data_IF_937983026754
#
_entry.id   IF_937983026754
#
_cell.length_a   1.000
_cell.length_b   1.000
_cell.length_c   1.000
_cell.angle_alpha   90.00
_cell.angle_beta   90.00
_cell.angle_gamma   90.00
#
_symmetry.space_group_name_H-M   'P 1'
#
loop_
_entity.id
_entity.type
_entity.pdbx_description
1 polymer ?
#
# COMPACT_ATOMS: atom_id res chain seq x y z
N UNK A 1 -31.12 27.91 -85.90
CA UNK A 1 -30.10 26.94 -86.24
C UNK A 1 -29.02 27.18 -85.24
N UNK A 2 -28.46 28.66 -85.09
CA UNK A 2 -27.23 29.42 -84.20
C UNK A 2 -27.63 28.86 -82.29
N UNK A 3 -29.42 28.74 -82.21
CA UNK A 3 -29.44 28.40 -80.81
C UNK A 3 -28.78 26.48 -80.36
N UNK A 4 -29.39 25.87 -81.63
CA UNK A 4 -29.23 24.09 -81.56
C UNK A 4 -28.15 23.75 -81.50
N UNK A 5 -26.94 24.91 -82.47
CA UNK A 5 -25.50 24.44 -82.37
C UNK A 5 -24.58 24.63 -80.83
N UNK A 6 -25.27 25.79 -79.82
CA UNK A 6 -25.03 25.95 -78.89
C UNK A 6 -25.36 25.42 -77.74
N UNK A 7 -26.68 24.70 -78.11
CA UNK A 7 -27.26 23.72 -76.42
C UNK A 7 -26.66 22.25 -77.36
N UNK A 8 -25.84 21.95 -78.34
CA UNK A 8 -25.53 20.82 -78.61
C UNK A 8 -24.02 20.69 -77.92
N UNK A 9 -23.35 22.07 -78.19
CA UNK A 9 -21.94 22.12 -77.61
C UNK A 9 -21.82 21.83 -76.06
N UNK A 10 -23.34 22.40 -75.43
CA UNK A 10 -22.84 22.42 -73.88
C UNK A 10 -23.32 21.38 -73.21
N UNK A 11 -24.21 20.08 -74.03
CA UNK A 11 -24.46 18.44 -73.70
C UNK A 11 -23.60 18.34 -73.94
N UNK A 12 -22.40 18.05 -75.04
CA UNK A 12 -21.41 17.63 -75.08
C UNK A 12 -20.34 17.91 -73.62
N UNK A 13 -19.51 19.24 -73.61
CA UNK A 13 -19.52 19.39 -72.51
C UNK A 13 -19.67 19.26 -70.86
N UNK A 14 -20.59 18.37 -70.55
CA UNK A 14 -21.22 18.21 -69.86
C UNK A 14 -21.23 16.76 -69.59
N UNK A 15 -21.00 15.69 -70.56
CA UNK A 15 -21.05 14.46 -70.36
C UNK A 15 -19.66 14.43 -70.76
N UNK A 16 -18.27 15.20 -70.68
CA UNK A 16 -16.83 15.03 -70.68
C UNK A 16 -16.95 15.49 -69.11
N UNK A 17 -17.63 16.39 -68.86
CA UNK A 17 -17.79 16.12 -67.32
C UNK A 17 -18.14 15.71 -66.47
N UNK A 18 -18.91 14.93 -66.81
CA UNK A 18 -19.92 13.43 -65.87
C UNK A 18 -18.72 12.03 -66.27
N UNK A 19 -18.38 12.19 -67.68
CA UNK A 19 -17.36 11.19 -67.29
C UNK A 19 -15.68 11.20 -66.87
N UNK A 20 -15.65 12.38 -67.00
CA UNK A 20 -14.01 12.88 -65.84
C UNK A 20 -14.73 12.50 -64.50
N UNK A 21 -15.69 12.94 -63.77
CA UNK A 21 -16.24 12.63 -62.39
C UNK A 21 -16.67 11.34 -62.19
N UNK A 22 -16.93 10.21 -62.96
CA UNK A 22 -16.90 9.09 -63.01
C UNK A 22 -15.65 8.11 -62.75
N UNK A 23 -14.80 8.36 -63.54
CA UNK A 23 -13.05 7.89 -63.41
C UNK A 23 -12.86 8.51 -62.11
N UNK A 24 -12.80 9.85 -61.88
CA UNK A 24 -12.61 10.26 -60.44
C UNK A 24 -13.20 9.46 -59.29
N UNK A 25 -14.32 9.43 -59.13
CA UNK A 25 -14.83 8.47 -58.29
C UNK A 25 -14.41 6.83 -58.04
N UNK A 26 -14.39 6.52 -59.17
CA UNK A 26 -13.73 5.03 -59.77
C UNK A 26 -12.03 4.66 -58.80
N UNK A 27 -11.29 6.37 -59.14
CA UNK A 27 -9.93 6.23 -58.39
C UNK A 27 -10.38 6.12 -56.91
N UNK A 28 -11.42 7.56 -56.64
CA UNK A 28 -11.20 7.51 -55.33
C UNK A 28 -11.93 6.41 -54.39
N UNK A 29 -12.68 5.23 -54.64
CA UNK A 29 -13.12 3.99 -54.09
C UNK A 29 -11.86 2.93 -54.49
N UNK A 30 -11.42 3.22 -55.37
CA UNK A 30 -10.23 2.14 -55.40
C UNK A 30 -9.36 2.31 -54.23
N UNK A 31 -9.00 3.99 -53.94
CA UNK A 31 -8.15 4.30 -53.25
C UNK A 31 -8.94 4.11 -52.01
N UNK A 32 -9.53 4.12 -51.22
CA UNK A 32 -10.11 3.79 -49.54
C UNK A 32 -10.45 2.34 -50.16
N UNK A 33 -10.64 1.49 -50.64
CA UNK A 33 -10.66 0.22 -50.55
C UNK A 33 -8.82 -0.36 -50.25
N UNK A 34 -7.94 0.07 -50.97
CA UNK A 34 -6.72 -0.34 -50.36
C UNK A 34 -6.07 0.38 -48.89
N UNK A 35 -7.15 1.53 -48.75
CA UNK A 35 -6.39 1.99 -47.24
C UNK A 35 -7.32 1.40 -46.00
N UNK A 36 -8.59 0.62 -46.65
CA UNK A 36 -9.23 0.11 -45.89
C UNK A 36 -9.09 -1.23 -45.12
N UNK A 37 -7.89 -2.26 -46.37
CA UNK A 37 -6.98 -3.10 -46.02
C UNK A 37 -6.07 -2.65 -45.70
N UNK A 38 -5.31 -1.56 -45.44
CA UNK A 38 -4.22 -1.93 -44.88
C UNK A 38 -4.58 -1.57 -43.47
N UNK A 39 -5.70 -0.61 -43.27
CA UNK A 39 -6.26 -0.66 -41.79
C UNK A 39 -6.45 -1.75 -40.94
N UNK A 40 -7.28 -2.56 -41.76
CA UNK A 40 -7.87 -3.83 -41.15
C UNK A 40 -6.52 -4.81 -40.60
N UNK A 41 -5.39 -4.35 -41.57
CA UNK A 41 -4.17 -5.37 -41.38
C UNK A 41 -3.12 -5.09 -40.48
N UNK A 42 -3.18 -3.11 -39.92
CA UNK A 42 -2.67 -2.85 -38.93
C UNK A 42 -3.42 -3.23 -37.64
N UNK A 43 -4.84 -3.28 -37.75
CA UNK A 43 -5.83 -3.50 -36.46
C UNK A 43 -5.42 -4.64 -36.17
N UNK A 44 -5.10 -5.71 -36.93
CA UNK A 44 -5.06 -7.36 -36.84
C UNK A 44 -3.59 -7.31 -36.14
N UNK A 45 -2.86 -6.82 -36.71
CA UNK A 45 -1.47 -6.61 -35.99
C UNK A 45 -1.20 -6.29 -34.45
N UNK A 46 -2.13 -5.31 -34.22
CA UNK A 46 -2.55 -4.53 -32.74
C UNK A 46 -3.08 -5.39 -32.42
N UNK A 47 -4.13 -6.13 -32.11
CA UNK A 47 -5.01 -6.55 -31.70
C UNK A 47 -3.65 -8.23 -31.13
N UNK A 48 -3.27 -8.82 -31.91
CA UNK A 48 -2.17 -9.69 -31.86
C UNK A 48 -0.87 -9.43 -30.87
N UNK A 49 -0.75 -8.10 -30.90
CA UNK A 49 0.43 -7.26 -29.73
C UNK A 49 -0.18 -7.31 -28.65
N UNK A 50 -1.56 -6.11 -28.36
CA UNK A 50 -2.32 -6.22 -27.00
C UNK A 50 -2.50 -7.70 -26.41
N UNK A 51 -2.71 -8.88 -27.18
CA UNK A 51 -3.61 -9.98 -26.73
C UNK A 51 -1.53 -10.77 -25.81
N UNK A 52 -0.55 -11.06 -26.95
CA UNK A 52 0.35 -11.10 -26.41
C UNK A 52 1.18 -10.02 -25.64
N UNK A 53 0.43 -8.54 -25.01
CA UNK A 53 0.93 -8.00 -23.95
C UNK A 53 0.17 -8.39 -22.29
N UNK A 54 -0.62 -8.77 -23.02
CA UNK A 54 -1.89 -9.37 -21.99
C UNK A 54 -1.69 -10.37 -21.08
N UNK A 55 -1.23 -11.78 -22.19
CA UNK A 55 -0.76 -12.95 -22.08
C UNK A 55 0.36 -12.78 -20.93
N UNK A 56 1.59 -11.80 -21.40
CA UNK A 56 2.63 -11.46 -20.90
C UNK A 56 3.11 -11.06 -19.11
N UNK A 57 1.89 -10.15 -19.33
CA UNK A 57 1.42 -9.24 -18.17
C UNK A 57 0.56 -9.62 -17.19
N UNK A 58 -0.23 -11.21 -17.44
CA UNK A 58 -0.73 -12.25 -16.63
C UNK A 58 0.23 -13.13 -15.86
N UNK A 59 1.23 -13.24 -16.89
CA UNK A 59 2.28 -14.38 -16.45
C UNK A 59 3.71 -13.77 -15.38
N UNK A 60 3.66 -12.26 -15.17
CA UNK A 60 4.46 -11.00 -14.51
C UNK A 60 3.60 -11.28 -13.76
N UNK A 61 2.22 -10.71 -13.50
CA UNK A 61 1.29 -10.97 -12.06
C UNK A 61 1.77 -12.04 -10.79
N UNK A 62 1.36 -13.19 -11.72
CA UNK A 62 1.70 -14.70 -11.02
C UNK A 62 2.84 -14.64 -10.64
N UNK A 63 3.89 -14.26 -11.32
CA UNK A 63 5.26 -14.42 -10.66
C UNK A 63 5.41 -13.35 -10.03
N UNK A 64 5.23 -12.52 -9.67
CA UNK A 64 5.30 -11.21 -8.66
C UNK A 64 4.43 -11.68 -7.49
N UNK A 65 3.07 -12.36 -7.65
CA UNK A 65 2.79 -13.14 -6.03
C UNK A 65 3.50 -14.07 -5.71
N UNK A 66 3.70 -15.07 -6.37
CA UNK A 66 4.63 -16.08 -6.17
C UNK A 66 5.69 -15.64 -5.38
N UNK A 67 6.80 -14.40 -6.11
CA UNK A 67 8.02 -14.00 -5.25
C UNK A 67 7.87 -13.55 -4.04
N UNK A 68 6.60 -12.75 -4.04
CA UNK A 68 5.77 -11.43 -2.47
C UNK A 68 5.36 -12.71 -1.74
N UNK A 69 5.49 -13.89 -2.15
CA UNK A 69 4.49 -15.22 -1.02
C UNK A 69 5.89 -15.43 -0.63
N UNK A 70 6.58 -16.38 -1.15
CA UNK A 70 8.00 -17.09 -1.28
C UNK A 70 8.77 -15.89 -0.01
N UNK A 71 9.18 -14.35 -0.48
CA UNK A 71 9.66 -13.36 0.57
C UNK A 71 8.77 -13.01 2.18
N UNK A 72 7.65 -13.32 2.15
CA UNK A 72 6.23 -13.15 3.31
C UNK A 72 7.07 -14.27 3.93
N UNK A 73 6.88 -15.84 3.39
CA UNK A 73 7.20 -16.79 4.72
C UNK A 73 8.19 -17.21 4.97
N UNK A 74 9.57 -16.59 4.40
CA UNK A 74 10.80 -16.38 4.48
C UNK A 74 10.87 -15.51 5.82
N UNK A 75 10.10 -13.96 5.88
CA UNK A 75 9.83 -13.08 7.02
C UNK A 75 9.44 -13.79 8.06
N UNK A 76 8.35 -14.48 8.15
CA UNK A 76 7.28 -15.04 9.03
C UNK A 76 8.80 -15.99 9.90
N UNK A 77 8.63 -16.77 9.09
CA UNK A 77 10.09 -17.50 9.60
C UNK A 77 11.21 -17.35 10.78
N UNK A 78 11.40 -15.89 9.80
CA UNK A 78 12.68 -15.05 10.69
C UNK A 78 12.08 -14.23 11.48
N UNK A 79 10.79 -14.18 11.62
CA UNK A 79 10.13 -13.39 12.63
C UNK A 79 10.06 -14.55 14.00
N UNK A 80 9.56 -15.68 13.60
CA UNK A 80 9.64 -16.50 14.44
C UNK A 80 10.69 -17.14 14.95
N UNK A 81 11.74 -17.49 14.39
CA UNK A 81 12.81 -17.37 14.60
C UNK A 81 13.66 -16.49 15.89
N UNK A 82 13.40 -14.80 15.54
CA UNK A 82 13.86 -14.26 16.12
C UNK A 82 13.07 -14.14 17.61
N UNK A 83 11.85 -14.41 17.81
CA UNK A 83 11.31 -14.73 18.84
C UNK A 83 11.97 -15.14 19.98
N UNK A 84 12.42 -16.44 20.07
CA UNK A 84 13.32 -17.25 20.62
C UNK A 84 14.36 -16.76 21.00
N UNK A 85 15.01 -16.06 20.35
CA UNK A 85 16.88 -16.11 20.14
C UNK A 85 16.86 -14.86 20.57
N UNK A 86 15.76 -13.49 20.87
CA UNK A 86 16.03 -12.22 20.89
C UNK A 86 15.55 -11.86 22.60
N UNK A 87 16.73 -11.66 23.19
CA UNK A 87 16.16 -11.05 24.96
C UNK A 87 15.65 -9.60 24.85
N UNK A 88 15.47 -9.26 25.93
CA UNK A 88 15.04 -7.95 26.58
C UNK A 88 16.60 -6.73 26.17
N UNK A 89 17.22 -7.50 26.52
CA UNK A 89 18.92 -6.60 26.08
C UNK A 89 19.43 -6.68 24.99
N UNK A 90 18.52 -7.14 23.43
CA UNK A 90 18.81 -7.35 21.76
C UNK A 90 18.66 -6.13 21.55
N UNK A 91 19.62 -5.55 21.09
CA UNK A 91 18.90 -4.20 20.00
C UNK A 91 17.96 -4.55 18.99
N UNK A 92 18.30 -5.55 18.50
CA UNK A 92 17.30 -6.13 17.35
C UNK A 92 16.53 -7.10 18.15
N UNK A 93 14.94 -7.36 17.66
CA UNK A 93 14.07 -7.90 18.43
C UNK A 93 12.49 -7.68 17.53
N UNK A 94 12.14 -8.70 17.74
CA UNK A 94 10.26 -8.55 17.43
C UNK A 94 9.84 -8.10 17.95
N UNK A 95 9.09 -6.79 17.51
CA UNK A 95 8.23 -5.76 18.24
C UNK A 95 6.70 -5.73 17.58
N UNK A 96 5.73 -5.74 18.54
CA UNK A 96 4.51 -5.44 18.46
C UNK A 96 3.95 -4.52 17.99
N UNK A 97 4.21 -4.43 16.93
CA UNK A 97 3.73 -2.34 16.19
C UNK A 97 2.04 -2.74 16.09
N UNK A 98 2.10 -1.58 16.67
CA UNK A 98 0.37 -0.62 16.96
C UNK A 98 -0.16 -1.34 18.71
N UNK A 99 0.63 -1.69 19.47
CA UNK A 99 0.34 -2.48 20.41
C UNK A 99 0.50 -1.19 21.57
N UNK A 100 -0.25 -1.17 22.74
CA UNK A 100 -0.54 -0.37 23.61
C UNK A 100 0.44 -0.77 24.78
N UNK A 101 1.91 -0.04 25.00
CA UNK A 101 2.46 -0.20 26.06
C UNK A 101 1.78 -0.19 27.65
N UNK A 102 1.70 -1.17 27.83
CA UNK A 102 1.18 -1.71 29.28
C UNK A 102 1.50 -0.92 30.70
N UNK A 103 2.80 -0.42 30.75
CA UNK A 103 4.03 0.13 32.08
C UNK A 103 3.40 1.60 32.64
N UNK A 104 3.01 2.39 31.55
CA UNK A 104 2.12 3.63 32.26
C UNK A 104 0.76 3.30 32.65
N UNK A 105 0.44 2.02 32.53
CA UNK A 105 -1.13 1.95 33.22
C UNK A 105 -0.97 0.94 34.29
N UNK A 106 -0.06 0.27 34.67
CA UNK A 106 0.29 -0.51 35.49
C UNK A 106 0.85 0.31 36.52
N UNK A 107 1.32 1.63 36.30
CA UNK A 107 2.07 2.52 37.06
C UNK A 107 0.98 3.70 37.75
N UNK A 108 0.15 3.63 36.75
CA UNK A 108 -1.09 4.51 37.57
C UNK A 108 -2.14 3.37 38.73
N UNK A 109 -1.96 2.25 38.41
CA UNK A 109 -2.59 0.96 39.52
C UNK A 109 -1.70 1.08 40.25
N UNK A 110 -0.46 0.77 40.45
CA UNK A 110 0.28 0.48 41.33
C UNK A 110 0.46 1.91 42.56
N UNK A 111 -0.21 2.70 42.35
CA UNK A 111 -0.54 4.04 43.56
C UNK A 111 -1.73 4.12 43.92
N UNK A 112 -2.76 2.92 43.17
CA UNK A 112 -4.19 2.78 43.70
C UNK A 112 -4.32 1.42 44.57
N UNK A 113 -3.74 0.50 44.16
CA UNK A 113 -3.78 -0.63 44.91
C UNK A 113 -2.73 -1.16 45.49
N UNK A 114 -2.83 -2.05 46.66
CA UNK A 114 -1.65 -2.91 47.37
C UNK A 114 -1.38 -3.99 46.36
N UNK A 115 -2.26 -4.61 45.88
CA UNK A 115 -2.24 -5.98 45.38
C UNK A 115 -1.81 -5.96 44.08
N UNK A 116 -0.53 -6.58 43.72
CA UNK A 116 -0.10 -6.54 42.20
C UNK A 116 -0.75 -7.25 41.63
N UNK A 117 -1.92 -8.33 41.86
CA UNK A 117 -2.49 -9.24 40.97
C UNK A 117 -3.86 -8.23 40.34
N UNK A 118 -4.18 -6.74 41.40
CA UNK A 118 -5.36 -6.58 40.98
C UNK A 118 -4.76 -5.13 39.60
N UNK A 119 -3.46 -5.04 40.41
CA UNK A 119 -2.61 -3.57 39.89
C UNK A 119 -2.81 -4.10 38.24
N UNK A 120 -2.20 -5.17 38.01
CA UNK A 120 -1.80 -5.83 36.50
C UNK A 120 -3.36 -6.36 36.40
N UNK A 121 -4.14 -7.02 36.22
CA UNK A 121 -5.65 -7.12 36.23
C UNK A 121 -6.23 -5.95 35.64
N UNK A 122 -6.11 -4.97 36.36
CA UNK A 122 -6.78 -3.75 35.82
C UNK A 122 -5.97 -2.74 34.78
N UNK A 123 -4.69 -2.69 34.48
CA UNK A 123 -4.02 -2.42 33.98
C UNK A 123 -4.55 -3.22 32.45
N UNK A 124 -4.34 -4.34 32.50
CA UNK A 124 -4.48 -5.02 31.16
C UNK A 124 -5.82 -5.30 30.83
N UNK A 125 -7.26 -4.76 31.68
CA UNK A 125 -8.16 -4.30 31.25
C UNK A 125 -8.40 -3.10 30.29
N UNK A 126 -7.82 -2.04 30.88
CA UNK A 126 -8.20 -0.95 30.17
C UNK A 126 -6.93 -1.07 28.92
N UNK A 127 -5.62 -1.55 29.08
CA UNK A 127 -4.92 -1.95 27.89
C UNK A 127 -5.99 -2.55 26.69
N UNK A 128 -6.40 -3.36 26.81
CA UNK A 128 -7.58 -4.32 26.07
C UNK A 128 -8.44 -3.45 25.51
N UNK A 129 -8.96 -2.22 26.38
CA UNK A 129 -10.44 -1.46 25.65
C UNK A 129 -9.47 -0.47 25.15
N UNK A 130 -8.53 0.20 25.65
CA UNK A 130 -8.05 1.01 24.34
C UNK A 130 -7.17 0.20 22.99
N UNK A 131 -6.76 -1.12 22.70
CA UNK A 131 -6.47 -2.05 21.38
C UNK A 131 -8.25 -2.02 20.89
N UNK A 132 -9.17 -2.31 21.45
CA UNK A 132 -10.50 -2.41 20.71
C UNK A 132 -10.63 -0.77 19.89
N UNK A 133 -10.76 0.07 20.84
CA UNK A 133 -10.70 1.45 20.67
C UNK A 133 -10.32 2.13 19.51
N UNK A 134 -8.41 1.74 19.20
CA UNK A 134 -7.51 2.02 18.01
C UNK A 134 -8.22 0.38 16.94
N UNK A 135 -8.78 -0.40 16.99
CA UNK A 135 -8.92 -0.95 16.00
C UNK A 135 -10.33 -0.97 15.69
N UNK A 136 -11.29 0.67 15.77
CA UNK A 136 -12.25 0.78 15.57
C UNK A 136 -12.27 1.58 14.50
N UNK A 137 -12.90 1.38 12.94
CA UNK A 137 -12.57 2.31 12.08
C UNK A 137 -13.31 3.75 12.45
N UNK A 138 -14.59 3.78 12.77
CA UNK A 138 -15.05 4.92 13.30
C UNK A 138 -14.31 5.90 14.33
N UNK A 139 -12.79 5.66 14.69
CA UNK A 139 -12.71 6.47 15.75
C UNK A 139 -10.81 6.97 14.75
N UNK A 140 -11.06 7.84 14.03
CA UNK A 140 -9.68 8.49 13.41
C UNK A 140 -9.25 9.66 13.92
N UNK A 141 -8.27 9.80 15.00
CA UNK A 141 -7.71 10.70 15.61
C UNK A 141 -6.95 11.55 15.00
N UNK A 142 -6.97 11.81 14.03
CA UNK A 142 -6.12 12.40 13.04
C UNK A 142 -6.37 13.68 12.71
N UNK A 143 -5.17 14.69 12.11
CA UNK A 143 -5.21 16.01 11.63
C UNK A 143 -3.98 15.99 11.00
N UNK A 144 -4.42 16.70 9.95
CA UNK A 144 -3.11 17.61 8.67
C UNK A 144 -2.45 18.39 9.33
N UNK A 145 -1.12 18.53 9.33
CA UNK A 145 -0.52 19.75 10.00
C UNK A 145 0.51 19.94 8.71
N UNK A 146 0.86 20.64 8.38
CA UNK A 146 1.75 21.46 7.25
C UNK A 146 1.20 22.61 6.10
N UNK A 147 2.15 23.17 5.00
CA UNK A 147 1.54 23.86 3.94
C UNK A 147 1.93 23.10 2.56
N UNK A 148 0.83 23.23 1.41
CA UNK A 148 1.59 22.74 0.67
C UNK A 148 1.56 20.94 0.71
N UNK A 149 3.18 20.32 -0.37
CA UNK A 149 3.65 19.02 0.02
C UNK A 149 4.64 19.08 1.20
N UNK A 150 4.25 19.55 1.66
CA UNK A 150 4.57 18.86 3.22
C UNK A 150 3.49 18.75 4.36
N UNK A 151 2.29 18.49 4.14
CA UNK A 151 1.08 18.20 5.04
C UNK A 151 1.51 16.48 5.24
N UNK A 152 1.21 16.85 6.95
CA UNK A 152 1.82 15.21 7.43
C UNK A 152 0.85 14.89 8.24
N UNK A 153 0.07 13.86 8.05
CA UNK A 153 -0.78 13.18 9.23
C UNK A 153 -0.39 12.99 10.71
N UNK A 154 -0.97 13.67 11.64
CA UNK A 154 -0.20 13.32 13.07
C UNK A 154 -1.71 13.35 13.69
N UNK A 155 -1.49 12.33 15.26
CA UNK A 155 -2.61 12.69 16.24
C UNK A 155 -3.13 13.57 16.59
N UNK A 156 -4.53 14.04 16.60
CA UNK A 156 -5.03 15.08 16.91
C UNK A 156 -5.39 14.96 18.74
N UNK A 157 -4.30 15.93 19.01
CA UNK A 157 -4.22 15.97 20.76
C UNK A 157 -5.40 16.48 21.52
N UNK A 158 -6.11 17.53 20.35
CA UNK A 158 -7.40 18.15 20.99
C UNK A 158 -9.09 17.08 20.80
N UNK A 159 -8.33 15.42 20.49
CA UNK A 159 -9.42 14.67 20.74
C UNK A 159 -10.41 14.67 21.84
N UNK A 160 -11.53 13.94 21.74
CA UNK A 160 -11.83 13.91 23.05
C UNK A 160 -11.74 12.97 23.82
N UNK A 161 -11.27 11.44 23.31
CA UNK A 161 -11.86 10.46 23.99
C UNK A 161 -9.89 10.54 24.63
N UNK A 162 -8.73 11.14 23.66
CA UNK A 162 -7.71 11.06 23.92
C UNK A 162 -7.24 12.03 25.70
N UNK A 163 -8.31 13.25 25.43
CA UNK A 163 -8.53 14.06 26.30
C UNK A 163 -8.55 13.56 27.46
N UNK A 164 -9.86 12.84 27.76
CA UNK A 164 -10.39 12.05 28.74
C UNK A 164 -9.54 11.30 29.38
N UNK A 165 -8.84 10.42 28.30
CA UNK A 165 -7.90 9.68 29.18
C UNK A 165 -6.69 10.23 29.90
N UNK A 166 -6.00 11.07 29.08
CA UNK A 166 -5.05 12.10 29.97
C UNK A 166 -5.40 12.50 31.28
N UNK A 167 -6.98 13.05 31.38
CA UNK A 167 -7.79 13.60 32.61
C UNK A 167 -7.58 12.44 33.36
N UNK A 168 -8.39 10.95 33.23
CA UNK A 168 -8.25 10.26 34.27
C UNK A 168 -7.78 9.66 34.86
N UNK A 169 -6.27 9.14 33.74
CA UNK A 169 -5.08 8.00 33.94
C UNK A 169 -3.75 8.75 34.17
N UNK A 170 -3.96 10.41 33.56
CA UNK A 170 -2.38 11.05 33.16
C UNK A 170 -1.88 10.63 31.55
N UNK A 171 -1.05 12.18 31.52
CA UNK A 171 -0.47 11.70 30.41
C UNK A 171 0.41 10.83 29.72
N UNK A 172 1.53 10.14 30.55
CA UNK A 172 2.33 9.06 30.16
C UNK A 172 1.24 7.96 29.37
N UNK A 173 -0.23 7.72 29.87
CA UNK A 173 -1.06 6.48 29.65
C UNK A 173 -1.54 7.01 28.13
N UNK A 174 -2.23 8.36 28.06
CA UNK A 174 -2.13 9.18 26.79
C UNK A 174 -0.95 8.88 25.55
N UNK A 175 -0.05 8.89 25.81
CA UNK A 175 1.02 9.08 25.37
C UNK A 175 1.40 7.61 24.53
N UNK A 176 1.13 6.52 25.45
CA UNK A 176 1.25 5.34 25.17
C UNK A 176 0.29 4.64 24.09
N UNK A 177 -0.95 5.15 24.26
CA UNK A 177 -2.04 5.30 22.86
C UNK A 177 -1.65 5.99 22.12
N UNK A 178 -1.03 7.00 22.25
CA UNK A 178 -0.63 7.96 20.67
C UNK A 178 0.44 7.30 19.79
N UNK A 179 1.37 6.97 20.75
CA UNK A 179 2.41 5.93 19.84
C UNK A 179 1.45 4.60 19.48
N UNK A 180 0.85 3.37 19.87
CA UNK A 180 0.38 2.85 19.21
C UNK A 180 -0.46 3.74 17.99
N UNK A 181 -1.27 4.35 18.01
CA UNK A 181 -2.21 5.00 16.78
C UNK A 181 -1.26 5.61 15.50
N UNK A 182 -0.43 5.79 16.07
CA UNK A 182 0.42 6.84 14.85
C UNK A 182 1.61 5.13 14.51
N UNK A 183 1.72 4.23 14.98
CA UNK A 183 2.14 2.82 14.81
C UNK A 183 1.36 1.91 13.85
N UNK A 184 0.11 2.22 14.42
CA UNK A 184 -1.19 1.65 13.27
C UNK A 184 -1.52 2.34 12.07
N UNK A 185 -1.62 3.83 12.17
CA UNK A 185 -1.60 4.43 11.10
C UNK A 185 -0.27 4.05 9.98
N UNK A 186 1.28 4.55 10.72
CA UNK A 186 1.81 4.23 9.73
C UNK A 186 2.77 3.08 9.14
N UNK A 187 2.21 2.26 9.83
CA UNK A 187 3.01 0.05 9.33
C UNK A 187 1.39 -0.53 8.74
N UNK A 188 0.12 -0.16 9.08
CA UNK A 188 -1.02 -0.84 9.10
C UNK A 188 -2.04 -0.03 9.13
N UNK A 189 -2.13 1.21 7.84
CA UNK A 189 -3.53 2.08 8.08
C UNK A 189 -4.71 1.52 8.01
N UNK A 190 -4.58 0.22 6.99
CA UNK A 190 -5.61 -0.24 6.30
C UNK A 190 -6.37 -0.96 7.30
N UNK A 191 -5.62 -1.75 7.88
CA UNK A 191 -6.01 -3.27 8.73
C UNK A 191 -6.26 -2.39 9.85
N UNK A 192 -5.67 -1.52 11.03
CA UNK A 192 -5.66 -1.32 12.36
C UNK A 192 -5.52 -2.37 13.19
N UNK A 193 -5.06 -3.39 13.11
CA UNK A 193 -4.57 -4.86 13.77
C UNK A 193 -2.77 -4.46 13.96
N UNK A 194 -2.69 -5.46 15.22
CA UNK A 194 -1.08 -5.39 15.74
C UNK A 194 -0.11 -6.23 14.88
N UNK A 195 0.31 -5.66 14.54
CA UNK A 195 1.75 -6.51 13.10
C UNK A 195 2.96 -6.62 13.77
N UNK A 196 3.34 -8.07 14.19
CA UNK A 196 4.71 -8.44 14.66
C UNK A 196 5.74 -7.65 13.24
N UNK A 197 6.92 -6.79 13.77
CA UNK A 197 7.69 -6.67 13.10
C UNK A 197 9.40 -6.30 13.97
N UNK A 198 10.43 -6.99 12.76
CA UNK A 198 11.60 -6.67 13.01
C UNK A 198 11.76 -5.19 13.51
N UNK A 199 12.67 -5.07 14.59
CA UNK A 199 12.84 -3.83 14.52
C UNK A 199 14.36 -3.63 15.74
N UNK A 200 15.16 -2.55 15.36
CA UNK A 200 15.89 -1.95 15.38
C UNK A 200 15.81 -1.25 16.46
N UNK A 201 15.75 -1.64 18.20
CA UNK A 201 15.25 -0.54 19.40
C UNK A 201 16.35 0.36 19.35
N UNK A 202 17.84 0.65 18.95
CA UNK A 202 19.02 1.37 18.82
C UNK A 202 18.70 2.10 18.25
N UNK A 203 18.61 2.30 17.08
CA UNK A 203 17.83 3.33 16.36
C UNK A 203 16.64 3.51 16.04
N UNK A 204 15.64 3.17 16.64
CA UNK A 204 14.30 3.36 16.56
C UNK A 204 13.33 3.50 15.63
N UNK A 205 13.76 2.88 14.49
CA UNK A 205 13.26 2.18 12.90
C UNK A 205 12.67 0.43 13.12
N UNK A 206 12.07 0.37 11.86
CA UNK A 206 12.30 -1.03 11.54
C UNK A 206 13.41 -1.33 10.89
N UNK A 207 13.66 -2.69 11.48
CA UNK A 207 15.43 -3.66 10.97
C UNK A 207 14.95 -3.84 9.75
N UNK A 208 16.35 -3.90 8.74
CA UNK A 208 16.28 -4.05 7.47
C UNK A 208 16.50 -5.81 8.08
N UNK A 209 16.10 -6.82 6.78
CA UNK A 209 16.41 -8.46 6.65
C UNK A 209 17.64 -8.37 6.92
N UNK A 210 18.93 -7.78 6.27
CA UNK A 210 20.11 -7.65 6.29
C UNK A 210 20.85 -7.54 7.96
N UNK A 211 20.38 -6.50 8.73
CA UNK A 211 20.33 -6.69 9.83
C UNK A 211 19.44 -7.95 10.95
N UNK A 212 18.45 -8.29 10.69
CA UNK A 212 17.87 -9.93 11.18
C UNK A 212 18.98 -10.45 11.07
N UNK A 213 19.15 -11.23 9.76
CA UNK A 213 19.85 -12.05 9.32
C UNK A 213 21.35 -12.11 10.28
N UNK A 214 21.79 -10.82 10.08
CA UNK A 214 22.91 -10.82 10.89
C UNK A 214 23.22 -10.95 12.18
N UNK A 215 21.77 -10.46 13.25
CA UNK A 215 21.81 -10.40 14.52
C UNK A 215 21.69 -12.22 14.70
N UNK A 216 20.69 -12.81 14.03
CA UNK A 216 20.11 -13.94 14.31
C UNK A 216 21.34 -14.63 14.22
N UNK A 217 22.25 -15.07 13.17
CA UNK A 217 23.66 -15.82 12.96
C UNK A 217 24.90 -15.13 14.41
N UNK A 218 24.80 -14.27 15.00
CA UNK A 218 25.57 -13.78 15.92
C UNK A 218 24.91 -14.34 17.55
N UNK A 219 23.74 -14.77 17.76
CA UNK A 219 23.21 -15.16 18.66
C UNK A 219 23.20 -16.91 18.41
N UNK A 220 22.65 -17.11 17.30
CA UNK A 220 23.15 -18.59 17.49
C UNK A 220 24.83 -18.98 17.42
N UNK A 221 25.47 -18.28 16.47
CA UNK A 221 27.12 -18.26 17.35
C UNK A 221 27.65 -18.23 18.58
N UNK A 222 26.66 -17.30 19.50
CA UNK A 222 27.08 -17.18 20.71
C UNK A 222 26.68 -18.70 21.39
N UNK A 223 25.19 -18.83 21.30
CA UNK A 223 25.14 -20.18 21.69
C UNK A 223 25.85 -21.51 21.57
N UNK A 224 26.44 -21.47 20.42
CA UNK A 224 27.32 -22.99 20.23
C UNK A 224 28.09 -22.76 20.59
N UNK A 225 29.32 -21.66 21.35
CA UNK A 225 30.45 -21.62 21.69
C UNK A 225 30.15 -21.36 23.39
N UNK A 226 28.87 -21.47 24.24
CA UNK A 226 28.93 -21.60 25.37
C UNK A 226 28.41 -23.23 25.92
N UNK A 227 28.38 -23.84 24.97
CA UNK A 227 27.94 -25.63 25.04
C UNK A 227 29.04 -26.23 25.03
N UNK A 228 30.15 -25.80 24.66
CA UNK A 228 31.77 -26.61 24.51
C UNK A 228 32.47 -26.03 26.10
#
# INVERSE_FOLDING_TARGET
>A
MEKISEEESKAVDVMERESKLELKNAELIKAMEVKDEEFKKILNEKNEELKHLEDMNSVLCVKTIQSNLEIQEAYEELLSGMRDLSGEASTIRVKRIGQVDDKPFVKVFEKLFSDKVIQLEQAAMLVSKWEDELSDPAWYPFKLVGTGDTLKEIVDDDDEKLKNLSEEFGEDVKNAVKIALEELNKFNPSGRYVVPMLWNFEHGRKATLKEGISHMTQQIRGLKRKRT
#
